data_IF_858047505469
#
_entry.id   IF_858047505469
#
_cell.length_a   1.000
_cell.length_b   1.000
_cell.length_c   1.000
_cell.angle_alpha   90.00
_cell.angle_beta   90.00
_cell.angle_gamma   90.00
#
_symmetry.space_group_name_H-M   'P 1'
#
loop_
_entity.id
_entity.type
_entity.pdbx_description
1 polymer ?
#
# COMPACT_ATOMS: atom_id res chain seq x y z
N UNK A 1 40.81 48.26 -1.91
CA UNK A 1 42.06 48.32 -1.02
C UNK A 1 43.49 47.57 -0.93
N UNK A 2 44.43 47.61 -1.46
CA UNK A 2 45.16 46.58 -1.70
C UNK A 2 45.87 45.75 -0.26
N UNK A 3 46.16 44.57 -0.38
CA UNK A 3 46.18 43.94 1.13
C UNK A 3 47.71 44.14 1.40
N UNK A 4 47.49 44.86 2.49
CA UNK A 4 48.71 45.32 3.34
C UNK A 4 49.27 44.00 4.45
N UNK A 5 50.39 43.67 4.41
CA UNK A 5 51.03 42.28 5.20
C UNK A 5 50.86 43.02 6.72
N UNK A 6 50.01 41.96 7.05
CA UNK A 6 49.91 42.56 8.83
C UNK A 6 51.02 42.37 9.63
N UNK A 7 51.83 41.99 9.08
CA UNK A 7 53.29 41.82 10.05
C UNK A 7 54.85 42.75 9.60
N UNK A 8 54.65 43.15 8.42
CA UNK A 8 55.63 43.86 7.90
C UNK A 8 55.07 45.44 7.47
N UNK A 9 53.55 45.46 7.23
CA UNK A 9 52.84 46.61 6.66
C UNK A 9 53.22 47.18 5.23
N UNK A 10 53.80 46.26 4.68
CA UNK A 10 53.96 45.98 3.06
C UNK A 10 53.48 46.02 2.27
N UNK A 11 53.13 46.15 1.02
CA UNK A 11 52.39 46.27 -0.07
C UNK A 11 52.55 44.89 -0.70
N UNK A 12 52.96 43.92 -0.42
CA UNK A 12 53.66 43.12 -1.49
C UNK A 12 53.21 41.67 -1.11
N UNK A 13 52.26 41.34 -1.02
CA UNK A 13 51.17 40.11 -1.12
C UNK A 13 50.77 39.90 -2.56
N UNK A 14 51.36 38.50 -2.97
CA UNK A 14 51.07 37.85 -3.65
C UNK A 14 50.24 36.37 -3.46
N UNK A 15 49.12 36.50 -4.42
CA UNK A 15 48.47 35.49 -4.59
C UNK A 15 48.80 33.79 -4.89
N UNK A 16 49.33 33.23 -3.62
CA UNK A 16 50.35 31.54 -4.61
C UNK A 16 48.79 30.53 -5.28
N UNK A 17 49.13 31.10 -6.96
CA UNK A 17 47.84 30.47 -7.88
C UNK A 17 47.46 28.88 -7.28
N UNK A 18 48.18 28.33 -6.50
CA UNK A 18 48.02 26.30 -6.83
C UNK A 18 48.00 26.03 -5.19
N UNK A 19 47.85 27.10 -4.20
CA UNK A 19 47.22 26.96 -2.88
C UNK A 19 45.83 27.96 -2.16
N UNK A 20 45.26 28.54 -2.85
CA UNK A 20 44.36 29.45 -2.52
C UNK A 20 44.99 30.88 -1.46
N UNK A 21 46.21 29.97 -0.67
CA UNK A 21 47.30 31.24 -0.14
C UNK A 21 47.77 32.43 -0.52
N UNK A 22 47.21 33.38 0.22
CA UNK A 22 48.49 34.97 0.30
C UNK A 22 49.47 35.25 0.95
N UNK A 23 50.25 35.11 0.34
CA UNK A 23 51.81 34.96 0.98
C UNK A 23 52.66 36.20 0.76
N UNK A 24 53.14 36.87 1.36
CA UNK A 24 54.07 38.40 1.82
C UNK A 24 55.40 38.10 1.02
N UNK A 25 55.57 38.35 0.10
CA UNK A 25 56.94 37.94 -0.41
C UNK A 25 58.34 38.67 0.04
N UNK A 26 57.93 39.13 1.31
CA UNK A 26 59.57 40.06 1.80
C UNK A 26 59.38 39.20 3.16
N UNK A 27 58.39 39.15 3.79
CA UNK A 27 58.54 38.37 5.33
C UNK A 27 58.26 36.87 5.03
N UNK A 28 57.89 36.00 3.95
CA UNK A 28 57.08 35.11 3.86
C UNK A 28 55.84 34.57 4.67
N UNK A 29 55.58 35.60 5.45
CA UNK A 29 54.43 35.15 6.68
C UNK A 29 53.14 35.02 5.63
N UNK A 30 52.21 33.79 6.05
CA UNK A 30 51.11 33.53 5.02
C UNK A 30 49.88 34.89 5.82
N UNK A 31 49.70 35.31 4.69
CA UNK A 31 48.27 36.27 5.03
C UNK A 31 46.84 35.31 5.01
N UNK A 32 46.56 34.86 6.32
CA UNK A 32 45.24 34.15 6.57
C UNK A 32 44.30 34.83 7.00
N UNK A 33 43.55 35.46 5.06
CA UNK A 33 42.46 36.03 5.07
C UNK A 33 41.81 35.35 3.67
N UNK A 34 41.67 33.86 3.79
CA UNK A 34 40.75 33.76 3.06
C UNK A 34 39.37 33.55 3.82
N UNK A 35 38.63 34.61 3.58
CA UNK A 35 37.08 34.23 3.69
C UNK A 35 36.32 33.09 3.21
N UNK A 36 36.19 32.15 3.41
CA UNK A 36 35.58 30.99 2.99
C UNK A 36 34.47 30.94 2.18
N UNK A 37 34.65 31.21 0.60
CA UNK A 37 33.34 31.53 -0.06
C UNK A 37 32.39 30.57 0.03
N UNK A 38 31.50 31.04 0.80
CA UNK A 38 30.44 30.13 1.19
C UNK A 38 28.85 31.32 0.65
N UNK A 39 28.32 30.60 -0.38
CA UNK A 39 27.37 31.11 -1.79
C UNK A 39 26.60 31.52 -0.83
N UNK A 40 26.81 33.27 -1.01
CA UNK A 40 26.04 34.03 -0.70
C UNK A 40 24.88 34.38 -0.76
N UNK A 41 23.60 33.62 -0.62
CA UNK A 41 22.34 33.92 -1.14
C UNK A 41 21.73 33.35 0.64
N UNK A 42 21.95 33.07 1.76
CA UNK A 42 21.24 33.22 2.95
C UNK A 42 21.16 34.22 3.68
N UNK A 43 19.84 34.85 3.75
CA UNK A 43 19.18 36.07 3.81
C UNK A 43 19.21 35.44 5.88
N UNK A 44 19.71 36.72 6.10
CA UNK A 44 20.14 36.62 7.41
C UNK A 44 19.03 35.76 8.97
N UNK A 45 19.13 34.22 8.46
CA UNK A 45 18.53 34.17 9.72
C UNK A 45 19.71 33.57 10.96
N UNK A 46 19.46 34.82 11.60
CA UNK A 46 20.24 35.26 12.76
C UNK A 46 20.72 33.69 13.82
N UNK A 47 21.54 32.99 13.73
CA UNK A 47 22.01 31.89 14.66
C UNK A 47 21.59 32.37 15.84
N UNK A 48 20.75 31.35 16.26
CA UNK A 48 19.97 31.58 17.84
C UNK A 48 21.55 31.75 18.71
N UNK A 49 21.41 33.33 19.73
CA UNK A 49 22.96 33.51 20.14
C UNK A 49 23.17 31.64 21.23
N UNK A 50 24.56 31.73 20.89
CA UNK A 50 25.33 30.25 22.47
C UNK A 50 24.72 30.86 23.70
N UNK A 51 24.07 29.94 24.18
CA UNK A 51 23.79 30.29 25.38
C UNK A 51 24.70 30.45 26.37
N UNK A 52 25.23 31.39 27.12
CA UNK A 52 26.22 31.82 27.88
C UNK A 52 26.65 30.31 29.07
N UNK A 53 27.41 30.42 29.71
CA UNK A 53 27.67 29.07 30.79
C UNK A 53 26.55 29.73 31.36
N UNK A 54 26.61 30.66 32.11
CA UNK A 54 25.03 31.02 33.23
C UNK A 54 23.77 30.97 32.63
N UNK A 55 23.51 30.72 31.19
CA UNK A 55 22.23 29.97 30.78
C UNK A 55 22.29 28.18 31.09
N UNK A 56 23.41 27.83 30.84
CA UNK A 56 23.91 26.54 30.54
C UNK A 56 23.60 25.75 31.89
N UNK A 57 24.08 26.75 33.23
CA UNK A 57 23.75 26.24 34.64
C UNK A 57 22.59 25.97 34.72
N UNK A 58 21.16 26.78 34.47
CA UNK A 58 20.28 26.77 34.79
C UNK A 58 19.29 26.18 33.84
N UNK A 59 19.59 25.46 32.97
CA UNK A 59 18.96 24.52 31.73
C UNK A 59 18.54 22.93 32.16
N UNK A 60 19.40 22.81 33.87
CA UNK A 60 19.13 21.28 34.23
C UNK A 60 17.53 20.71 34.74
N UNK A 61 16.83 21.82 35.29
CA UNK A 61 15.72 21.63 36.37
C UNK A 61 14.50 22.17 35.50
N UNK A 62 14.54 22.86 34.27
CA UNK A 62 12.98 23.75 33.68
C UNK A 62 12.89 22.41 32.37
N UNK A 63 11.52 21.34 32.59
CA UNK A 63 11.99 20.28 31.47
C UNK A 63 10.37 21.40 30.74
N UNK A 64 11.04 22.37 30.34
CA UNK A 64 10.01 22.98 29.23
C UNK A 64 9.67 22.32 27.85
N UNK A 65 8.10 21.76 28.72
CA UNK A 65 7.61 20.82 27.33
C UNK A 65 7.23 21.33 25.98
N UNK A 66 7.12 22.90 26.13
CA UNK A 66 7.34 23.03 24.67
C UNK A 66 8.19 22.88 23.86
N UNK A 67 9.75 23.18 24.44
CA UNK A 67 11.23 22.89 23.45
C UNK A 67 11.13 21.13 23.67
N UNK A 68 10.73 20.24 24.36
CA UNK A 68 10.26 18.87 24.18
C UNK A 68 9.43 18.55 23.36
N UNK A 69 8.74 19.35 23.11
CA UNK A 69 7.41 19.32 22.12
C UNK A 69 7.99 19.11 20.65
N UNK A 70 8.65 20.62 20.55
CA UNK A 70 9.73 20.76 19.55
C UNK A 70 10.79 19.84 18.75
N UNK A 71 11.68 19.90 20.11
CA UNK A 71 12.73 18.39 19.83
C UNK A 71 11.91 17.26 19.43
N UNK A 72 10.84 17.01 20.10
CA UNK A 72 9.93 15.78 19.31
C UNK A 72 9.58 15.49 18.36
N UNK A 73 9.00 16.27 17.47
CA UNK A 73 8.38 16.98 16.00
C UNK A 73 10.09 16.94 15.11
N UNK A 74 11.09 17.66 15.68
CA UNK A 74 12.14 17.58 15.15
C UNK A 74 12.57 16.29 14.72
N UNK A 75 12.93 15.16 16.02
CA UNK A 75 13.82 14.28 15.84
C UNK A 75 12.66 13.18 14.63
N UNK A 76 11.48 13.41 15.10
CA UNK A 76 10.72 12.50 13.99
C UNK A 76 10.43 12.92 12.67
N UNK A 77 10.64 14.19 12.23
CA UNK A 77 10.58 14.80 11.08
C UNK A 77 12.09 13.89 10.25
N UNK A 78 13.56 14.16 11.24
CA UNK A 78 14.89 13.26 10.78
C UNK A 78 14.27 12.15 10.33
N UNK A 79 13.95 11.61 11.50
CA UNK A 79 13.56 9.45 11.46
C UNK A 79 12.75 9.39 9.85
N UNK A 80 12.37 10.41 9.63
CA UNK A 80 10.50 9.96 8.94
C UNK A 80 11.40 10.43 7.31
N UNK A 81 12.09 11.17 6.86
CA UNK A 81 13.07 11.43 6.13
C UNK A 81 14.35 11.01 5.80
N UNK A 82 15.07 10.69 6.68
CA UNK A 82 15.94 9.46 6.83
C UNK A 82 15.53 7.94 6.58
N UNK A 83 14.33 7.62 6.51
CA UNK A 83 13.47 6.29 6.41
C UNK A 83 13.21 6.67 4.94
N UNK A 84 12.87 7.52 4.72
CA UNK A 84 12.40 7.84 2.69
C UNK A 84 13.85 7.79 2.42
N UNK A 85 14.78 8.55 2.50
CA UNK A 85 15.83 8.30 1.61
C UNK A 85 16.53 7.36 1.45
N UNK A 86 16.61 6.41 2.48
CA UNK A 86 16.68 4.59 3.05
C UNK A 86 16.07 3.91 1.44
N UNK A 87 14.94 3.82 2.18
CA UNK A 87 13.78 3.37 1.02
C UNK A 87 13.75 3.69 -0.45
N UNK A 88 13.69 5.30 -0.20
CA UNK A 88 14.19 5.44 -2.15
C UNK A 88 15.46 4.90 -2.54
N UNK A 89 16.80 4.48 -1.85
CA UNK A 89 17.77 3.91 -2.02
C UNK A 89 17.36 2.13 -2.81
N UNK A 90 16.80 1.72 -1.63
CA UNK A 90 16.49 0.13 -2.01
C UNK A 90 15.49 -0.18 -3.06
N UNK A 91 14.81 0.97 -3.24
CA UNK A 91 13.79 1.28 -4.77
C UNK A 91 14.80 1.23 -5.89
N UNK A 92 15.88 1.93 -5.90
CA UNK A 92 16.35 2.04 -6.86
C UNK A 92 16.53 3.68 -7.25
N UNK A 93 15.75 4.53 -6.60
CA UNK A 93 15.19 5.97 -7.14
C UNK A 93 15.57 6.76 -6.34
N UNK A 94 16.99 6.93 -6.15
CA UNK A 94 17.92 7.68 -5.15
C UNK A 94 17.10 9.13 -5.19
N UNK A 95 17.16 9.94 -6.47
CA UNK A 95 16.85 11.23 -6.67
C UNK A 95 15.68 11.89 -6.59
N UNK A 96 14.64 10.55 -5.96
CA UNK A 96 13.06 11.05 -6.08
C UNK A 96 12.95 11.36 -4.27
N UNK A 97 13.96 11.49 -3.21
CA UNK A 97 13.97 11.09 -1.96
C UNK A 97 14.18 12.78 -1.50
N UNK A 98 14.65 13.73 -2.51
CA UNK A 98 14.47 15.34 -1.90
C UNK A 98 12.98 16.09 -1.84
N UNK A 99 12.90 15.23 -3.61
CA UNK A 99 11.38 15.65 -3.74
C UNK A 99 10.19 15.32 -2.81
N UNK A 100 10.68 13.84 -2.47
CA UNK A 100 9.31 13.09 -1.22
C UNK A 100 9.61 14.14 -0.27
N UNK A 101 11.04 14.49 0.29
CA UNK A 101 10.92 15.13 1.57
C UNK A 101 10.33 16.65 1.82
N UNK A 102 10.58 17.42 0.32
CA UNK A 102 9.78 18.54 0.04
C UNK A 102 8.22 18.27 -0.01
N UNK A 103 7.82 17.22 -0.48
CA UNK A 103 6.10 16.73 -0.47
C UNK A 103 5.78 16.73 1.23
N UNK A 104 6.54 15.67 1.84
CA UNK A 104 6.09 15.70 2.97
C UNK A 104 6.41 17.08 4.27
N UNK A 105 7.70 17.55 4.03
CA UNK A 105 7.11 18.71 5.01
C UNK A 105 6.31 19.64 4.38
N UNK A 106 5.40 19.59 3.44
CA UNK A 106 4.18 20.34 3.17
C UNK A 106 3.12 20.19 3.30
N UNK A 107 3.25 18.24 3.56
CA UNK A 107 2.19 17.64 3.96
C UNK A 107 2.17 17.67 5.35
N UNK A 108 3.54 18.25 6.71
CA UNK A 108 3.30 18.90 8.32
C UNK A 108 2.77 20.06 8.23
N UNK A 109 2.83 21.07 7.40
CA UNK A 109 2.52 22.38 7.98
C UNK A 109 0.93 22.27 7.76
N UNK A 110 0.39 21.34 6.46
CA UNK A 110 -0.79 21.49 6.00
C UNK A 110 -1.94 20.37 6.81
N UNK A 111 -1.56 19.46 7.72
CA UNK A 111 -2.21 18.50 8.07
C UNK A 111 -2.55 18.33 9.74
N UNK A 112 -3.44 18.29 10.28
CA UNK A 112 -3.98 18.64 11.53
C UNK A 112 -3.24 17.37 12.25
N UNK A 113 -2.24 16.93 13.57
CA UNK A 113 -1.82 16.34 14.12
C UNK A 113 -3.14 15.57 15.12
N UNK A 114 -3.29 14.38 15.43
CA UNK A 114 -2.07 13.57 15.46
C UNK A 114 -2.21 12.70 14.08
N UNK A 115 -0.86 12.30 13.46
CA UNK A 115 -0.57 11.80 12.07
C UNK A 115 0.34 10.41 12.14
N UNK A 116 0.07 9.56 11.53
CA UNK A 116 0.62 8.63 11.23
C UNK A 116 1.78 8.89 9.78
N UNK A 117 2.84 10.09 10.91
CA UNK A 117 3.73 10.49 9.47
C UNK A 117 4.79 9.61 9.13
N UNK A 118 5.54 8.55 9.41
CA UNK A 118 5.96 7.40 8.42
C UNK A 118 5.32 6.61 7.44
N UNK A 119 3.94 6.89 7.83
CA UNK A 119 3.43 6.23 6.67
C UNK A 119 3.05 7.42 5.53
N UNK A 120 2.76 8.81 5.91
CA UNK A 120 2.86 9.87 5.28
C UNK A 120 3.90 10.46 4.78
N UNK A 121 5.24 10.03 5.17
CA UNK A 121 6.32 10.24 4.52
C UNK A 121 6.52 8.65 3.02
N UNK A 122 6.65 7.52 3.32
CA UNK A 122 6.27 6.35 2.68
C UNK A 122 5.01 7.27 1.40
N UNK A 123 4.06 7.75 1.65
CA UNK A 123 2.74 8.20 1.02
C UNK A 123 3.82 9.14 -0.11
N UNK A 124 4.42 10.02 0.29
CA UNK A 124 5.06 11.35 -0.43
C UNK A 124 5.86 10.52 -1.19
N UNK A 125 7.17 9.68 -0.54
CA UNK A 125 7.49 8.97 -2.04
C UNK A 125 6.83 8.24 -2.92
N UNK A 126 5.83 7.02 -2.41
CA UNK A 126 5.03 6.94 -3.71
C UNK A 126 4.47 7.87 -4.69
N UNK A 127 3.95 8.74 -4.18
CA UNK A 127 3.32 10.23 -5.14
C UNK A 127 4.76 10.56 -5.99
N UNK A 128 5.80 10.80 -5.29
CA UNK A 128 6.78 11.57 -6.03
C UNK A 128 6.83 10.42 -7.33
N UNK A 129 7.53 9.45 -7.01
CA UNK A 129 8.01 8.14 -7.95
C UNK A 129 6.44 7.69 -9.15
N UNK A 130 5.34 7.89 -8.51
CA UNK A 130 4.04 7.89 -9.41
C UNK A 130 4.04 8.75 -10.27
N UNK A 131 3.83 10.10 -10.34
CA UNK A 131 4.47 11.85 -11.09
C UNK A 131 5.37 11.50 -12.14
N UNK A 132 6.45 10.47 -12.05
CA UNK A 132 7.78 10.18 -12.69
C UNK A 132 6.99 9.18 -13.79
N UNK A 133 5.43 8.71 -13.67
CA UNK A 133 5.53 7.54 -14.57
C UNK A 133 6.25 6.10 -14.02
N UNK A 134 7.16 5.88 -12.86
CA UNK A 134 7.70 5.09 -12.56
C UNK A 134 6.75 3.60 -11.92
N UNK A 135 6.86 2.23 -12.27
CA UNK A 135 6.26 1.47 -12.32
C UNK A 135 6.81 1.04 -10.91
N UNK A 136 6.11 1.41 -9.73
CA UNK A 136 6.24 1.32 -8.71
C UNK A 136 4.95 1.08 -7.78
N UNK A 137 4.79 -0.18 -7.52
CA UNK A 137 3.70 -0.56 -6.08
C UNK A 137 3.37 0.29 -5.22
N UNK A 138 2.97 0.22 -4.40
CA UNK A 138 2.42 0.35 -2.83
C UNK A 138 3.12 -0.34 -1.87
N UNK A 139 2.63 -2.18 -2.48
CA UNK A 139 3.59 -2.96 -1.39
C UNK A 139 5.35 -2.62 -1.49
N UNK A 140 5.70 -2.38 -2.86
CA UNK A 140 7.10 -2.35 -3.25
C UNK A 140 7.36 -0.90 -2.01
N UNK A 141 6.87 -0.12 -2.14
CA UNK A 141 6.73 1.38 -0.71
C UNK A 141 6.87 0.82 0.37
N UNK A 142 5.92 0.31 0.38
CA UNK A 142 6.03 -0.56 1.83
C UNK A 142 6.76 -1.38 2.18
N UNK A 143 7.19 -2.66 2.14
CA UNK A 143 8.58 -3.24 2.35
C UNK A 143 9.85 -2.24 1.98
N UNK A 144 9.77 -1.47 1.17
CA UNK A 144 11.30 -0.17 1.33
C UNK A 144 11.09 0.44 2.19
N UNK A 145 9.69 1.29 2.88
CA UNK A 145 9.88 2.45 3.98
C UNK A 145 9.38 1.13 5.49
N UNK A 146 9.54 -0.01 5.45
CA UNK A 146 9.25 -0.58 6.72
C UNK A 146 8.07 -0.41 7.32
N UNK A 147 7.01 0.21 6.66
CA UNK A 147 5.50 0.85 7.08
C UNK A 147 4.51 -0.54 6.14
N UNK A 148 3.88 -0.51 7.39
CA UNK A 148 2.78 -1.52 7.31
C UNK A 148 1.68 -1.60 5.63
N UNK A 149 1.53 -1.93 4.80
CA UNK A 149 0.74 -2.14 3.65
C UNK A 149 -0.75 -0.96 3.89
N UNK A 150 -1.18 -1.80 5.04
CA UNK A 150 -3.00 -1.35 4.81
C UNK A 150 -2.58 -0.14 5.44
N UNK A 151 -1.58 0.28 6.72
CA UNK A 151 -1.76 1.95 6.48
C UNK A 151 -1.29 2.92 5.97
N UNK A 152 0.12 2.41 5.23
CA UNK A 152 -0.07 3.08 3.55
C UNK A 152 -1.00 3.22 2.90
N UNK A 153 -1.91 2.51 2.51
CA UNK A 153 -3.32 2.20 1.41
C UNK A 153 -4.18 3.35 2.15
N UNK A 154 -4.02 3.01 3.58
CA UNK A 154 -5.24 4.05 4.18
C UNK A 154 -4.68 5.45 4.27
N UNK A 155 -3.51 5.45 4.59
CA UNK A 155 -2.77 7.16 4.24
C UNK A 155 -2.74 8.02 2.77
N UNK A 156 -2.80 7.03 1.98
CA UNK A 156 -2.98 7.64 0.38
C UNK A 156 -4.11 7.51 0.08
N UNK A 157 -5.59 7.01 1.00
CA UNK A 157 -7.00 7.25 0.89
C UNK A 157 -7.08 8.21 1.58
N UNK A 158 -7.24 8.62 2.87
CA UNK A 158 -6.84 10.17 3.42
C UNK A 158 -6.15 11.25 2.70
N UNK A 159 -5.23 11.14 1.99
CA UNK A 159 -4.71 12.09 1.44
C UNK A 159 -5.25 12.34 0.20
N UNK A 160 -6.01 11.79 -0.52
CA UNK A 160 -6.74 11.79 -1.83
C UNK A 160 -8.07 13.10 -1.45
N UNK A 161 -8.29 12.66 0.03
CA UNK A 161 -9.59 13.91 0.34
C UNK A 161 -9.47 15.24 0.80
N UNK A 162 -7.97 15.00 1.35
CA UNK A 162 -7.73 16.30 1.80
C UNK A 162 -6.87 17.24 0.42
N UNK A 163 -7.28 18.45 0.56
CA UNK A 163 -7.21 19.20 -0.43
C UNK A 163 -5.44 20.13 -1.15
N UNK A 164 -4.45 19.15 -0.49
CA UNK A 164 -3.25 19.06 -0.85
C UNK A 164 -2.96 18.88 -2.38
N UNK A 165 -3.12 19.97 -3.62
CA UNK A 165 -3.37 19.41 -4.68
C UNK A 165 -2.08 18.45 -4.96
N UNK A 166 -0.89 18.18 -4.26
CA UNK A 166 0.08 16.92 -5.01
C UNK A 166 -0.04 15.78 -4.35
N UNK A 167 -1.54 15.75 -4.07
CA UNK A 167 -2.01 14.07 -3.58
C UNK A 167 -2.68 13.78 -4.25
N UNK A 168 -3.68 14.23 -5.06
CA UNK A 168 -4.91 14.67 -5.97
C UNK A 168 -4.35 13.44 -7.05
N UNK A 169 -5.57 12.79 -7.58
CA UNK A 169 -5.61 12.59 -8.92
C UNK A 169 -4.79 11.06 -9.26
N UNK A 170 -3.77 10.65 -7.82
CA UNK A 170 -3.16 9.28 -8.09
C UNK A 170 -4.12 8.27 -7.82
N UNK A 171 -4.07 7.09 -8.89
CA UNK A 171 -4.23 6.10 -8.66
C UNK A 171 -3.71 4.77 -7.79
N UNK A 172 -4.21 4.49 -6.45
CA UNK A 172 -3.95 3.41 -6.08
C UNK A 172 -4.17 2.14 -6.47
N UNK A 173 -2.95 1.55 -6.80
CA UNK A 173 -3.00 -0.18 -7.13
C UNK A 173 -3.71 -0.08 -8.95
N UNK A 174 -2.76 0.46 -9.18
CA UNK A 174 -2.96 0.67 -11.08
C UNK A 174 -2.47 -0.69 -11.77
N UNK A 175 -3.52 -1.37 -12.45
CA UNK A 175 -3.15 -2.35 -13.47
C UNK A 175 -2.43 -2.00 -14.19
N UNK A 176 -2.22 -1.16 -14.86
CA UNK A 176 -1.58 -0.64 -16.13
C UNK A 176 -0.18 -1.07 -15.84
N UNK A 177 0.47 -0.60 -14.66
CA UNK A 177 1.65 -0.86 -14.80
C UNK A 177 2.47 -1.89 -14.55
N UNK A 178 1.41 -3.54 -14.82
CA UNK A 178 1.83 -4.82 -15.09
C UNK A 178 1.93 -5.11 -16.50
N UNK A 179 0.54 -4.38 -17.22
CA UNK A 179 0.72 -5.03 -18.69
C UNK A 179 1.67 -5.50 -19.56
N UNK A 180 2.52 -4.52 -20.01
CA UNK A 180 3.47 -4.95 -20.65
C UNK A 180 4.22 -5.68 -20.51
N UNK A 181 4.36 -6.07 -18.96
CA UNK A 181 5.64 -6.81 -18.58
C UNK A 181 5.06 -8.12 -18.23
N UNK A 182 3.94 -8.49 -17.82
CA UNK A 182 3.14 -9.59 -17.98
C UNK A 182 2.90 -10.19 -19.48
N UNK A 183 2.33 -9.40 -20.27
CA UNK A 183 2.26 -9.71 -21.78
C UNK A 183 3.89 -10.00 -22.33
N UNK A 184 4.76 -9.49 -22.00
CA UNK A 184 6.36 -10.34 -22.46
C UNK A 184 6.33 -11.37 -21.75
N UNK A 185 6.62 -11.67 -20.41
CA UNK A 185 6.74 -12.48 -19.93
C UNK A 185 5.74 -13.76 -20.30
N UNK A 186 4.49 -13.70 -20.33
CA UNK A 186 3.23 -14.99 -21.32
C UNK A 186 3.67 -15.52 -22.65
N UNK A 187 4.24 -14.08 -23.45
CA UNK A 187 5.07 -14.34 -24.89
C UNK A 187 6.03 -15.39 -24.81
N UNK A 188 6.95 -15.17 -23.65
CA UNK A 188 8.20 -16.02 -23.38
C UNK A 188 7.87 -17.14 -23.16
N UNK A 189 6.50 -17.41 -22.26
CA UNK A 189 6.18 -18.94 -21.76
C UNK A 189 5.78 -19.31 -22.94
N UNK A 190 4.77 -18.99 -23.28
CA UNK A 190 3.94 -19.79 -24.62
C UNK A 190 5.20 -20.12 -25.95
N UNK A 191 6.13 -19.57 -26.14
CA UNK A 191 7.05 -19.68 -26.61
C UNK A 191 7.93 -20.78 -26.48
N UNK A 192 7.82 -20.64 -25.44
CA UNK A 192 8.74 -21.83 -24.65
C UNK A 192 7.92 -23.57 -24.77
N UNK A 193 6.94 -23.82 -24.82
CA UNK A 193 5.51 -24.29 -24.61
C UNK A 193 4.42 -24.44 -25.31
N UNK A 194 4.55 -24.39 -26.91
CA UNK A 194 3.36 -24.18 -27.71
C UNK A 194 2.45 -25.04 -27.58
N UNK A 195 2.86 -26.73 -27.34
CA UNK A 195 2.43 -27.51 -27.46
C UNK A 195 0.92 -27.53 -26.04
N UNK A 196 1.15 -27.13 -25.27
CA UNK A 196 0.26 -26.85 -23.82
C UNK A 196 -0.92 -26.49 -24.29
N UNK A 197 -1.22 -25.44 -25.51
CA UNK A 197 -2.18 -24.32 -25.73
C UNK A 197 -2.33 -24.16 -27.23
N UNK A 198 -3.16 -25.13 -27.68
CA UNK A 198 -3.77 -24.86 -29.04
C UNK A 198 -3.60 -23.47 -29.90
N UNK A 199 -4.18 -22.23 -29.46
CA UNK A 199 -3.78 -20.83 -29.82
C UNK A 199 -2.24 -20.26 -29.35
N UNK A 200 -1.06 -20.59 -28.52
CA UNK A 200 -0.25 -20.36 -28.23
C UNK A 200 0.00 -19.60 -29.76
N UNK A 201 0.00 -19.91 -30.82
CA UNK A 201 1.02 -20.06 -31.84
C UNK A 201 0.22 -18.32 -32.04
N UNK A 202 -0.81 -18.71 -32.27
CA UNK A 202 -1.60 -17.18 -32.94
C UNK A 202 -1.68 -16.36 -31.84
N UNK A 203 -1.18 -16.24 -30.41
CA UNK A 203 -1.07 -15.39 -29.36
C UNK A 203 0.23 -14.93 -29.44
N UNK A 204 1.36 -15.45 -29.87
CA UNK A 204 2.47 -15.67 -30.45
C UNK A 204 2.18 -14.63 -31.22
N UNK A 205 2.02 -14.57 -32.52
CA UNK A 205 1.70 -14.10 -33.35
C UNK A 205 1.43 -12.37 -33.72
N UNK A 206 0.74 -12.49 -32.13
CA UNK A 206 -0.09 -10.79 -31.99
C UNK A 206 0.87 -9.46 -31.94
N UNK A 207 0.80 -8.44 -32.70
CA UNK A 207 1.05 -7.30 -32.28
C UNK A 207 1.40 -7.02 -31.08
N UNK A 208 2.24 -7.15 -29.73
CA UNK A 208 2.40 -6.74 -28.58
C UNK A 208 1.93 -5.27 -28.30
N UNK A 209 1.95 -4.46 -29.26
CA UNK A 209 1.74 -3.18 -28.89
C UNK A 209 -0.12 -2.39 -29.06
N UNK A 210 -0.52 -3.50 -30.20
CA UNK A 210 -2.07 -3.69 -30.06
C UNK A 210 -2.74 -4.02 -29.06
N UNK A 211 -2.50 -5.45 -28.39
CA UNK A 211 -2.58 -6.32 -27.27
C UNK A 211 -2.41 -5.04 -25.94
N UNK A 212 -1.73 -4.56 -25.81
CA UNK A 212 -1.27 -3.50 -24.89
C UNK A 212 -2.18 -2.49 -25.12
N UNK A 213 -2.36 -1.93 -25.94
CA UNK A 213 -3.50 -0.63 -26.34
C UNK A 213 -4.81 -1.08 -25.83
N UNK A 214 -5.63 -1.96 -26.36
CA UNK A 214 -6.63 -2.84 -25.98
C UNK A 214 -6.47 -3.21 -24.43
N UNK A 215 -5.59 -3.56 -23.92
CA UNK A 215 -5.41 -3.50 -22.42
C UNK A 215 -5.64 -2.51 -21.32
N UNK A 216 -4.82 -1.64 -21.93
CA UNK A 216 -4.84 -0.05 -21.26
C UNK A 216 -6.63 0.45 -21.18
N UNK A 217 -7.09 0.48 -22.34
CA UNK A 217 -8.09 0.77 -22.50
C UNK A 217 -8.98 0.35 -21.25
N UNK A 218 -9.02 -1.12 -21.55
CA UNK A 218 -9.92 -2.09 -20.71
C UNK A 218 -9.04 -1.46 -18.88
N UNK A 219 -8.24 -1.43 -18.77
CA UNK A 219 -7.41 -0.46 -17.37
C UNK A 219 -8.01 0.57 -17.15
N UNK A 220 -8.46 1.28 -18.11
CA UNK A 220 -9.23 2.72 -17.59
C UNK A 220 -10.55 2.65 -17.37
N UNK A 221 -11.55 1.81 -18.28
CA UNK A 221 -12.57 1.46 -18.29
C UNK A 221 -13.05 0.65 -16.50
N UNK A 222 -12.13 -0.51 -16.29
CA UNK A 222 -12.04 -1.04 -15.13
C UNK A 222 -12.01 -0.01 -13.77
N UNK A 223 -10.72 0.72 -13.81
CA UNK A 223 -10.40 1.61 -12.87
C UNK A 223 -11.66 3.06 -12.77
N UNK A 224 -12.05 3.43 -13.85
CA UNK A 224 -13.44 4.24 -13.89
C UNK A 224 -14.58 3.85 -13.10
N UNK A 225 -14.72 1.99 -13.11
CA UNK A 225 -15.65 1.55 -12.49
C UNK A 225 -15.36 0.66 -11.03
N UNK A 226 -14.06 1.42 -10.42
CA UNK A 226 -14.06 1.32 -9.02
C UNK A 226 -12.90 -0.05 -8.94
N UNK A 227 -13.13 -0.95 -10.24
CA UNK A 227 -12.49 -2.39 -9.73
C UNK A 227 -10.82 -1.97 -9.42
N UNK A 228 -10.10 -0.84 -9.61
CA UNK A 228 -9.23 -0.52 -8.61
C UNK A 228 -8.90 -0.81 -6.94
N UNK A 229 -9.65 -1.32 -6.44
CA UNK A 229 -9.66 -1.69 -4.85
C UNK A 229 -8.64 -3.10 -4.82
N UNK A 230 -9.04 -3.76 -6.07
CA UNK A 230 -8.33 -5.79 -6.26
C UNK A 230 -6.50 -5.46 -6.32
N UNK A 231 -6.21 -6.53 -6.26
CA UNK A 231 -5.01 -6.92 -6.33
C UNK A 231 -4.04 -6.58 -7.87
N UNK A 232 -3.66 -5.23 -8.10
CA UNK A 232 -2.96 -5.29 -9.11
C UNK A 232 -2.30 -6.11 -10.25
N UNK A 233 -1.77 -6.90 -9.76
CA UNK A 233 -0.82 -7.88 -10.40
C UNK A 233 -2.03 -8.69 -11.35
N UNK A 234 -2.70 -9.81 -9.91
CA UNK A 234 -3.80 -10.89 -11.03
C UNK A 234 -5.03 -10.46 -11.61
N UNK A 235 -5.07 -8.83 -11.47
CA UNK A 235 -5.91 -8.07 -12.64
C UNK A 235 -5.54 -7.95 -13.16
N UNK A 236 -4.19 -6.96 -13.62
CA UNK A 236 -4.06 -6.43 -14.67
C UNK A 236 -3.64 -7.73 -15.35
N UNK A 237 -3.13 -9.65 -15.15
CA UNK A 237 -3.60 -10.31 -16.22
C UNK A 237 -4.57 -11.09 -16.30
N UNK A 238 -5.49 -10.71 -15.56
CA UNK A 238 -6.89 -10.82 -16.01
C UNK A 238 -7.61 -9.74 -16.89
N UNK A 239 -7.02 -8.83 -17.13
CA UNK A 239 -7.34 -7.83 -17.89
C UNK A 239 -6.59 -8.13 -18.86
N UNK A 240 -5.41 -8.68 -19.43
CA UNK A 240 -4.39 -9.20 -20.40
C UNK A 240 -4.90 -10.44 -21.31
N UNK A 241 -5.71 -11.34 -20.42
CA UNK A 241 -6.41 -12.05 -21.18
C UNK A 241 -7.90 -11.87 -21.93
N UNK A 242 -7.95 -11.03 -21.46
CA UNK A 242 -9.57 -10.15 -22.61
C UNK A 242 -8.80 -9.78 -23.37
N UNK A 243 -7.79 -8.53 -23.16
CA UNK A 243 -7.40 -7.79 -24.24
C UNK A 243 -6.98 -8.84 -25.37
N UNK A 244 -6.18 -10.17 -25.06
CA UNK A 244 -5.92 -11.36 -25.64
C UNK A 244 -7.32 -11.44 -26.70
N UNK A 245 -7.82 -12.05 -25.81
CA UNK A 245 -9.49 -12.81 -26.13
C UNK A 245 -10.02 -11.32 -27.30
N UNK A 246 -10.02 -10.13 -27.17
CA UNK A 246 -10.61 -9.11 -27.99
C UNK A 246 -9.82 -8.79 -29.14
N UNK A 247 -8.49 -8.89 -29.03
CA UNK A 247 -7.16 -8.89 -30.08
C UNK A 247 -7.72 -10.19 -31.42
N UNK A 248 -7.88 -11.39 -30.97
CA UNK A 248 -8.29 -12.30 -31.48
C UNK A 248 -9.51 -12.93 -32.11
N UNK A 249 -10.31 -11.88 -31.89
CA UNK A 249 -11.97 -12.16 -31.37
C UNK A 249 -12.47 -13.51 -31.08
N UNK A 250 -11.56 -14.09 -30.82
CA UNK A 250 -12.15 -15.94 -30.39
C UNK A 250 -12.03 -16.10 -28.81
N UNK A 251 -13.01 -16.58 -27.60
CA UNK A 251 -12.35 -17.12 -26.56
C UNK A 251 -11.23 -18.31 -26.43
N UNK A 252 -10.09 -18.25 -25.71
CA UNK A 252 -9.06 -18.86 -25.58
C UNK A 252 -9.28 -20.16 -24.22
N UNK A 253 -8.14 -20.83 -24.10
CA UNK A 253 -8.50 -21.62 -23.04
C UNK A 253 -7.75 -20.84 -21.86
N UNK A 254 -8.99 -19.73 -21.11
CA UNK A 254 -8.49 -19.38 -20.12
C UNK A 254 -8.05 -19.71 -18.71
N UNK A 255 -8.43 -21.13 -18.32
CA UNK A 255 -7.76 -21.60 -17.19
C UNK A 255 -6.31 -22.27 -17.58
N UNK A 256 -5.69 -22.48 -18.35
CA UNK A 256 -4.71 -23.04 -19.21
C UNK A 256 -3.73 -21.75 -19.25
N UNK A 257 -4.16 -21.10 -19.75
CA UNK A 257 -4.25 -19.35 -19.52
C UNK A 257 -3.48 -19.19 -18.24
N UNK A 258 -4.18 -19.27 -17.22
CA UNK A 258 -4.26 -18.98 -15.77
C UNK A 258 -3.84 -19.51 -14.87
N UNK A 259 -3.37 -20.72 -15.30
CA UNK A 259 -2.11 -21.61 -14.81
C UNK A 259 -0.50 -20.49 -15.27
N UNK A 260 -0.39 -20.38 -16.44
CA UNK A 260 1.04 -19.54 -16.46
C UNK A 260 0.60 -18.35 -15.51
N UNK A 261 -0.05 -18.09 -15.03
CA UNK A 261 -0.02 -16.73 -14.28
C UNK A 261 0.95 -16.35 -13.45
N UNK A 262 1.04 -16.96 -12.23
CA UNK A 262 2.26 -16.62 -11.48
C UNK A 262 3.52 -17.08 -11.53
N UNK A 263 4.04 -17.41 -12.43
CA UNK A 263 4.85 -17.45 -13.41
C UNK A 263 5.19 -16.04 -13.82
N UNK A 264 4.65 -15.87 -15.02
CA UNK A 264 4.15 -14.46 -15.10
C UNK A 264 4.45 -13.20 -14.35
N UNK A 265 3.97 -13.61 -13.22
CA UNK A 265 3.86 -12.33 -12.28
C UNK A 265 5.14 -12.19 -11.47
N UNK A 266 5.74 -13.24 -11.16
CA UNK A 266 6.81 -13.57 -10.56
C UNK A 266 8.78 -12.74 -10.98
N UNK A 267 8.32 -12.34 -12.38
CA UNK A 267 9.67 -11.93 -13.35
C UNK A 267 10.07 -10.15 -12.47
N UNK A 268 10.75 -10.74 -11.93
CA UNK A 268 11.73 -9.01 -12.07
C UNK A 268 12.07 -8.54 -13.16
N UNK A 269 12.05 -7.57 -13.72
CA UNK A 269 12.40 -7.01 -14.61
C UNK A 269 13.79 -6.68 -14.61
N UNK A 270 14.96 -6.82 -15.25
CA UNK A 270 16.11 -6.73 -15.34
C UNK A 270 16.38 -5.06 -15.34
N UNK A 271 16.84 -4.53 -13.96
CA UNK A 271 17.28 -3.23 -14.07
C UNK A 271 16.06 -2.59 -13.33
N UNK A 272 14.84 -2.35 -13.36
CA UNK A 272 13.69 -1.53 -12.69
C UNK A 272 12.84 -2.14 -11.73
N UNK A 273 13.11 -1.88 -10.34
CA UNK A 273 12.37 -2.85 -9.38
C UNK A 273 10.93 -2.36 -9.66
N UNK A 274 10.21 -3.43 -10.42
CA UNK A 274 9.01 -4.14 -9.99
C UNK A 274 9.53 -5.06 -8.40
N UNK A 275 9.64 -3.85 -7.49
CA UNK A 275 9.29 -4.93 -6.19
C UNK A 275 8.30 -4.76 -5.48
N UNK A 276 7.70 -5.74 -6.05
CA UNK A 276 6.17 -5.92 -5.66
C UNK A 276 6.19 -7.63 -5.41
N UNK A 277 6.06 -8.24 -4.08
CA UNK A 277 6.12 -9.60 -3.82
C UNK A 277 4.89 -10.17 -4.68
N UNK A 278 5.20 -11.55 -5.55
CA UNK A 278 4.10 -11.67 -6.44
C UNK A 278 2.97 -12.36 -5.21
N UNK A 279 1.79 -11.93 -6.07
CA UNK A 279 0.51 -11.59 -5.55
C UNK A 279 -0.58 -12.13 -6.42
N UNK A 280 -0.02 -13.76 -6.43
CA UNK A 280 -1.07 -13.92 -7.65
C UNK A 280 -0.72 -15.60 -7.62
N UNK A 281 -2.50 -15.85 -7.32
CA UNK A 281 -2.72 -17.54 -7.58
C UNK A 281 -3.85 -17.85 -8.49
N UNK A 282 -3.61 -18.84 -9.44
CA UNK A 282 -4.60 -19.03 -10.72
C UNK A 282 -6.03 -18.77 -10.40
N UNK A 283 -6.30 -18.84 -9.00
CA UNK A 283 -8.00 -18.85 -8.62
C UNK A 283 -8.16 -17.05 -8.27
N UNK A 284 -7.03 -16.84 -7.59
CA UNK A 284 -7.01 -14.51 -8.22
C UNK A 284 -7.52 -14.54 -9.35
N UNK A 285 -6.72 -15.14 -10.29
CA UNK A 285 -6.70 -14.74 -11.33
C UNK A 285 -8.39 -14.78 -11.84
N UNK A 286 -8.10 -15.69 -11.83
CA UNK A 286 -9.86 -16.49 -12.46
C UNK A 286 -11.05 -15.41 -11.83
N UNK A 287 -11.39 -15.50 -11.29
CA UNK A 287 -11.82 -14.43 -9.92
C UNK A 287 -12.15 -13.16 -10.62
N UNK A 288 -11.15 -12.38 -10.74
CA UNK A 288 -10.95 -11.22 -11.61
C UNK A 288 -11.51 -11.14 -12.66
N UNK A 289 -10.93 -12.14 -13.79
CA UNK A 289 -11.37 -12.31 -15.13
C UNK A 289 -12.61 -12.39 -15.09
N UNK A 290 -13.78 -13.69 -14.49
CA UNK A 290 -15.12 -13.29 -13.93
C UNK A 290 -15.58 -12.35 -13.57
N UNK A 291 -15.34 -11.33 -12.82
CA UNK A 291 -15.49 -10.15 -12.61
C UNK A 291 -15.90 -9.40 -13.59
N UNK A 292 -14.02 -9.22 -14.35
CA UNK A 292 -14.38 -8.05 -15.61
C UNK A 292 -15.06 -8.75 -17.08
N UNK A 293 -15.47 -10.19 -16.87
CA UNK A 293 -16.10 -10.86 -17.88
C UNK A 293 -17.65 -10.01 -17.53
N UNK A 294 -17.93 -10.49 -16.37
CA UNK A 294 -19.33 -10.09 -16.34
C UNK A 294 -19.85 -8.18 -16.51
N UNK A 295 -18.98 -7.52 -16.26
CA UNK A 295 -18.83 -6.40 -16.52
C UNK A 295 -18.98 -5.74 -18.20
N UNK A 296 -18.12 -6.64 -18.83
CA UNK A 296 -17.99 -6.40 -20.47
C UNK A 296 -19.17 -6.88 -21.13
N UNK A 297 -19.82 -8.00 -20.39
CA UNK A 297 -21.00 -8.77 -21.01
C UNK A 297 -22.13 -7.92 -20.73
N UNK A 298 -22.23 -6.56 -19.73
CA UNK A 298 -23.00 -5.81 -19.54
C UNK A 298 -22.86 -4.82 -20.52
N UNK A 299 -21.99 -4.31 -20.67
CA UNK A 299 -21.23 -3.46 -22.20
C UNK A 299 -21.69 -3.94 -23.15
N UNK A 300 -21.09 -4.97 -23.77
CA UNK A 300 -21.67 -5.62 -25.23
C UNK A 300 -23.24 -6.14 -25.44
N UNK A 301 -23.77 -6.29 -23.77
CA UNK A 301 -25.36 -6.15 -23.84
C UNK A 301 -26.18 -4.37 -24.15
N UNK A 302 -25.34 -3.71 -23.98
CA UNK A 302 -26.04 -2.53 -24.40
C UNK A 302 -25.78 -1.79 -25.64
N UNK A 303 -24.77 -2.56 -26.52
CA UNK A 303 -24.51 -2.29 -28.10
C UNK A 303 -25.62 -2.47 -28.88
N UNK A 304 -26.03 -1.58 -29.63
CA UNK A 304 -27.49 -1.44 -30.48
C UNK A 304 -27.57 -2.71 -31.34
N UNK A 305 -26.46 -3.16 -32.02
CA UNK A 305 -26.07 -4.15 -33.10
C UNK A 305 -26.34 -5.29 -32.76
N UNK A 306 -26.09 -5.94 -30.68
CA UNK A 306 -26.07 -6.84 -29.89
C UNK A 306 -27.43 -6.74 -29.46
N UNK A 307 -27.95 -6.04 -29.07
CA UNK A 307 -29.73 -6.18 -28.65
C UNK A 307 -30.58 -6.44 -29.30
N UNK A 308 -30.26 -5.72 -31.33
CA UNK A 308 -31.08 -6.10 -32.22
C UNK A 308 -31.01 -7.28 -32.73
N UNK A 309 -30.44 -8.39 -32.13
CA UNK A 309 -29.99 -9.28 -32.44
C UNK A 309 -30.85 -10.41 -32.66
N UNK A 310 -31.27 -11.61 -33.27
CA UNK A 310 -32.04 -12.34 -33.18
C UNK A 310 -31.91 -13.42 -32.01
N UNK A 311 -32.97 -13.69 -30.84
CA UNK A 311 -32.88 -14.50 -29.70
C UNK A 311 -32.42 -15.67 -29.92
N UNK A 312 -31.06 -15.85 -29.24
CA UNK A 312 -30.93 -17.70 -29.09
C UNK A 312 -31.84 -18.49 -28.56
N UNK A 313 -32.06 -19.74 -29.06
CA UNK A 313 -32.23 -20.89 -28.31
C UNK A 313 -32.22 -20.89 -26.90
N UNK A 314 -30.94 -20.71 -26.14
CA UNK A 314 -30.16 -20.69 -24.97
C UNK A 314 -30.80 -19.28 -24.10
N UNK A 315 -30.97 -18.58 -24.45
CA UNK A 315 -31.56 -17.09 -24.27
C UNK A 315 -32.98 -17.11 -23.84
N UNK A 316 -33.83 -17.53 -24.88
CA UNK A 316 -35.19 -18.13 -24.80
C UNK A 316 -35.41 -18.77 -23.73
N UNK A 317 -34.98 -19.72 -23.71
CA UNK A 317 -34.94 -21.64 -22.69
C UNK A 317 -34.52 -20.14 -21.17
N UNK A 318 -33.83 -19.38 -21.08
CA UNK A 318 -33.50 -18.89 -20.06
C UNK A 318 -34.52 -17.69 -18.85
N UNK A 319 -35.09 -16.92 -20.50
CA UNK A 319 -35.71 -15.92 -19.62
C UNK A 319 -37.26 -16.67 -20.00
N UNK A 320 -37.90 -18.19 -19.92
CA UNK A 320 -38.75 -18.43 -20.09
C UNK A 320 -39.14 -18.34 -18.49
N UNK A 321 -40.57 -17.62 -18.16
CA UNK A 321 -41.24 -17.15 -17.05
C UNK A 321 -40.41 -15.86 -16.23
N UNK A 322 -39.51 -14.96 -16.58
CA UNK A 322 -39.20 -13.75 -16.15
C UNK A 322 -39.50 -12.84 -17.15
N UNK A 323 -40.53 -11.57 -16.23
CA UNK A 323 -40.68 -10.23 -16.88
C UNK A 323 -39.58 -9.44 -17.26
N UNK A 324 -38.66 -9.50 -17.22
CA UNK A 324 -37.41 -8.31 -17.62
C UNK A 324 -36.28 -9.51 -18.84
N UNK A 325 -36.43 -8.99 -20.24
CA UNK A 325 -35.34 -9.70 -20.66
C UNK A 325 -34.49 -8.49 -21.10
N UNK A 326 -33.17 -9.59 -20.06
CA UNK A 326 -32.13 -8.23 -20.47
C UNK A 326 -31.20 -9.67 -21.45
N UNK A 327 -30.90 -9.28 -22.45
CA UNK A 327 -29.92 -10.34 -23.66
C UNK A 327 -28.89 -10.76 -22.78
N UNK A 328 -28.43 -12.18 -23.13
CA UNK A 328 -27.82 -12.95 -22.40
C UNK A 328 -26.72 -13.13 -23.59
N UNK A 329 -25.53 -12.57 -23.02
CA UNK A 329 -24.07 -12.27 -23.37
C UNK A 329 -23.14 -13.72 -23.58
N UNK A 330 -22.57 -14.87 -24.52
CA UNK A 330 -21.85 -15.07 -24.16
C UNK A 330 -20.45 -14.53 -24.31
N UNK A 331 -19.47 -15.56 -23.79
CA UNK A 331 -17.94 -15.35 -23.40
C UNK A 331 -17.37 -14.59 -25.13
N UNK A 332 -17.60 -15.37 -26.21
CA UNK A 332 -17.59 -15.80 -27.39
C UNK A 332 -17.65 -14.33 -27.77
N UNK A 333 -19.33 -13.70 -27.66
CA UNK A 333 -19.40 -12.40 -28.22
C UNK A 333 -18.83 -11.02 -27.18
N UNK A 334 -18.57 -11.41 -26.56
CA UNK A 334 -17.48 -10.51 -25.73
C UNK A 334 -15.98 -10.44 -26.02
N UNK A 335 -15.66 -11.40 -26.46
CA UNK A 335 -14.62 -11.57 -26.89
C UNK A 335 -14.37 -10.80 -28.61
N UNK A 336 -15.67 -10.78 -29.16
CA UNK A 336 -15.41 -10.45 -30.56
C UNK A 336 -15.96 -9.18 -30.69
N UNK A 337 -17.22 -8.36 -29.58
CA UNK A 337 -17.34 -7.18 -29.53
C UNK A 337 -16.62 -6.33 -28.67
N UNK A 338 -15.31 -6.73 -28.07
CA UNK A 338 -14.59 -6.09 -26.75
C UNK A 338 -14.60 -4.68 -27.71
N UNK A 339 -13.28 -4.23 -28.75
CA UNK A 339 -13.35 -3.35 -29.12
C UNK A 339 -14.28 -2.63 -29.22
N UNK A 340 -15.19 -2.84 -29.74
CA UNK A 340 -16.82 -1.93 -29.94
C UNK A 340 -17.11 -1.21 -28.67
N UNK A 341 -17.39 -2.19 -27.58
CA UNK A 341 -17.89 -1.66 -25.83
C UNK A 341 -17.11 -1.05 -25.61
N UNK A 342 -15.49 -0.76 -25.72
CA UNK A 342 -14.51 0.23 -25.70
C UNK A 342 -14.53 1.51 -26.11
N UNK A 343 -14.84 1.38 -27.52
CA UNK A 343 -15.07 2.26 -28.40
C UNK A 343 -15.77 3.07 -27.75
N UNK A 344 -17.39 2.84 -27.65
CA UNK A 344 -18.56 2.98 -27.09
C UNK A 344 -18.61 3.93 -25.80
N UNK A 345 -17.76 3.06 -25.00
CA UNK A 345 -17.59 3.61 -23.53
C UNK A 345 -16.26 4.62 -23.75
N UNK A 346 -15.56 5.03 -24.30
CA UNK A 346 -14.74 5.97 -24.23
C UNK A 346 -15.47 7.29 -24.99
N UNK A 347 -16.59 6.88 -25.46
CA UNK A 347 -17.08 8.19 -26.32
C UNK A 347 -18.67 8.51 -25.52
N UNK A 348 -18.59 8.03 -24.31
CA UNK A 348 -19.76 8.57 -23.40
C UNK A 348 -19.22 9.17 -22.28
N UNK A 349 -20.12 10.17 -21.97
CA UNK A 349 -19.81 11.16 -21.18
C UNK A 349 -19.65 10.73 -19.65
N UNK A 350 -18.59 10.96 -19.00
CA UNK A 350 -17.76 10.55 -17.65
C UNK A 350 -18.80 11.19 -16.69
N UNK A 351 -19.94 10.26 -16.41
CA UNK A 351 -20.56 10.64 -15.42
C UNK A 351 -19.72 10.88 -13.70
N UNK A 352 -20.13 12.15 -13.51
CA UNK A 352 -19.04 13.09 -12.46
C UNK A 352 -19.57 11.70 -11.33
N UNK A 353 -19.09 11.39 -10.59
CA UNK A 353 -19.39 10.52 -9.40
C UNK A 353 -18.79 9.01 -9.62
N UNK A 354 -18.52 8.21 -8.56
CA UNK A 354 -17.87 7.49 -8.14
C UNK A 354 -19.03 6.20 -8.91
N UNK A 355 -18.55 5.74 -9.63
CA UNK A 355 -19.17 4.42 -10.41
C UNK A 355 -18.94 3.29 -10.37
N UNK A 356 -19.58 2.45 -8.68
CA UNK A 356 -19.59 1.05 -9.19
C UNK A 356 -20.35 0.40 -10.13
N UNK A 357 -20.14 -0.68 -10.98
CA UNK A 357 -20.13 -1.18 -12.06
C UNK A 357 -21.59 -2.15 -11.55
N UNK A 358 -21.80 -2.46 -10.38
CA UNK A 358 -22.91 -2.77 -10.32
C UNK A 358 -23.98 -2.35 -9.54
N UNK A 359 -23.04 -0.88 -9.31
CA UNK A 359 -24.69 -0.08 -8.74
C UNK A 359 -25.06 0.24 -10.07
N UNK A 360 -24.16 0.83 -11.16
CA UNK A 360 -24.73 1.26 -12.77
C UNK A 360 -25.79 0.35 -13.51
N UNK A 361 -25.45 -1.28 -13.02
CA UNK A 361 -25.94 -2.13 -13.96
C UNK A 361 -27.11 -3.17 -13.26
N UNK A 362 -26.58 -3.29 -11.84
CA UNK A 362 -27.35 -3.98 -10.95
C UNK A 362 -28.45 -3.10 -10.51
N UNK A 363 -28.76 -1.90 -10.06
CA UNK A 363 -29.86 -0.86 -9.98
C UNK A 363 -31.29 -0.99 -10.22
N UNK A 364 -30.85 -1.78 -11.58
CA UNK A 364 -32.82 -2.22 -11.86
C UNK A 364 -33.28 -3.28 -11.46
N UNK A 365 -32.27 -4.27 -10.34
CA UNK A 365 -32.74 -5.48 -9.19
C UNK A 365 -33.35 -4.50 -7.91
N UNK A 366 -32.82 -3.71 -7.68
CA UNK A 366 -32.90 -3.23 -6.66
C UNK A 366 -33.50 -1.68 -6.29
N UNK A 367 -34.25 -1.33 -6.98
CA UNK A 367 -35.11 -0.14 -6.39
C UNK A 367 -35.86 -0.78 -4.60
N UNK A 368 -35.59 -1.47 -3.67
CA UNK A 368 -35.74 -1.74 -2.52
C UNK A 368 -34.68 -1.32 -1.51
N UNK A 369 -34.59 -0.79 -1.18
CA UNK A 369 -34.17 -0.51 0.68
C UNK A 369 -32.12 -0.15 0.59
N UNK A 370 -32.03 0.93 0.78
CA UNK A 370 -30.58 1.11 1.25
C UNK A 370 -30.77 -0.07 3.12
N UNK A 371 -29.64 -0.84 2.63
CA UNK A 371 -28.48 -0.44 3.86
C UNK A 371 -27.52 -1.73 3.21
N UNK A 372 -26.01 -1.33 4.18
CA UNK A 372 -25.32 -2.83 4.49
C UNK A 372 -24.41 -3.46 3.51
N UNK A 373 -23.15 -3.07 3.91
CA UNK A 373 -21.71 -3.99 3.60
C UNK A 373 -22.17 -5.63 3.74
N UNK A 374 -20.75 -5.84 2.96
CA UNK A 374 -20.47 -7.62 2.94
C UNK A 374 -20.70 -8.68 4.17
N UNK A 375 -21.40 -9.36 4.81
CA UNK A 375 -21.07 -9.91 5.70
C UNK A 375 -19.53 -10.89 6.44
N UNK A 376 -19.51 -10.60 7.65
CA UNK A 376 -19.04 -11.92 8.23
C UNK A 376 -20.32 -12.57 8.93
N UNK A 377 -20.75 -13.68 9.23
CA UNK A 377 -21.64 -14.72 9.51
C UNK A 377 -22.79 -13.76 10.29
N UNK A 378 -23.71 -14.61 9.90
CA UNK A 378 -25.26 -14.44 10.09
C UNK A 378 -25.58 -13.63 11.65
N UNK A 379 -26.34 -12.48 11.57
CA UNK A 379 -25.96 -11.89 13.05
C UNK A 379 -26.94 -12.51 13.80
N UNK A 380 -27.27 -12.77 14.95
CA UNK A 380 -28.00 -14.04 16.35
C UNK A 380 -29.32 -13.26 15.69
N UNK A 381 -29.80 -12.41 15.60
CA UNK A 381 -31.24 -11.13 14.89
C UNK A 381 -31.31 -11.94 13.79
N UNK A 382 -31.59 -12.18 12.74
CA UNK A 382 -31.43 -13.22 11.79
C UNK A 382 -31.78 -14.73 11.89
N UNK A 383 -30.55 -15.17 13.40
CA UNK A 383 -31.20 -16.65 13.34
C UNK A 383 -32.48 -16.63 14.52
N UNK A 384 -32.70 -15.39 15.24
CA UNK A 384 -34.12 -15.18 15.77
C UNK A 384 -35.59 -15.18 14.79
N UNK A 385 -35.22 -14.92 13.37
CA UNK A 385 -36.48 -14.51 12.74
C UNK A 385 -36.68 -13.36 12.84
N UNK A 386 -35.97 -12.13 13.72
CA UNK A 386 -37.08 -11.04 13.57
C UNK A 386 -36.50 -9.91 12.82
N UNK A 387 -38.10 -9.73 12.05
CA UNK A 387 -37.54 -9.04 10.55
C UNK A 387 -38.07 -7.93 11.33
N UNK A 388 -36.89 -6.60 10.56
CA UNK A 388 -37.00 -5.49 10.69
C UNK A 388 -38.95 -4.55 10.65
N UNK A 389 -39.24 -5.18 9.72
CA UNK A 389 -40.55 -4.84 9.51
C UNK A 389 -41.66 -4.98 10.59
N UNK A 390 -41.59 -5.35 11.94
CA UNK A 390 -42.30 -5.91 13.21
C UNK A 390 -41.79 -4.88 13.83
N UNK A 391 -40.69 -4.03 14.14
CA UNK A 391 -40.25 -3.48 15.17
C UNK A 391 -40.95 -1.83 15.22
N UNK A 392 -41.04 -1.62 13.99
CA UNK A 392 -41.23 -0.18 13.80
C UNK A 392 -42.66 -0.04 14.25
N UNK A 393 -43.69 -1.08 14.25
CA UNK A 393 -44.96 -0.86 14.60
C UNK A 393 -45.63 -1.23 15.99
N UNK A 394 -44.22 -1.90 16.71
CA UNK A 394 -44.38 -2.12 18.33
C UNK A 394 -43.88 -0.75 19.07
N UNK A 395 -45.14 -0.41 20.04
CA UNK A 395 -44.79 0.60 20.62
C UNK A 395 -43.49 0.00 21.73
N UNK A 396 -42.90 1.40 22.32
CA UNK A 396 -41.86 1.58 23.17
C UNK A 396 -42.02 1.00 24.67
N UNK A 397 -43.42 0.21 24.83
CA UNK A 397 -43.80 -0.11 26.05
C UNK A 397 -43.79 -1.61 25.91
N UNK A 398 -44.16 -1.93 24.99
CA UNK A 398 -43.94 -3.76 24.06
C UNK A 398 -42.83 -4.37 23.91
N UNK A 399 -41.99 -3.31 23.37
CA UNK A 399 -40.65 -3.43 23.50
C UNK A 399 -39.70 -3.49 24.55
N UNK A 400 -40.19 -2.93 25.33
CA UNK A 400 -39.35 -2.70 26.62
C UNK A 400 -39.88 -4.30 27.82
N UNK A 401 -41.09 -4.63 27.31
CA UNK A 401 -41.91 -6.13 27.75
C UNK A 401 -41.36 -7.20 27.14
N UNK A 402 -40.65 -7.00 26.27
CA UNK A 402 -40.07 -8.29 25.11
C UNK A 402 -38.20 -8.30 25.48
N UNK A 403 -37.56 -7.41 25.43
CA UNK A 403 -36.71 -7.15 25.63
C UNK A 403 -36.05 -7.52 27.20
N UNK A 404 -37.05 -7.16 28.14
CA UNK A 404 -36.73 -7.46 29.28
C UNK A 404 -37.68 -8.53 30.22
N UNK A 405 -38.18 -9.20 29.38
CA UNK A 405 -38.83 -10.96 30.28
C UNK A 405 -37.97 -10.99 31.23
N UNK A 406 -38.91 -11.49 32.51
CA UNK A 406 -38.14 -11.86 33.80
C UNK A 406 -37.32 -12.60 33.95
N UNK A 407 -37.14 -13.37 32.94
CA UNK A 407 -36.31 -14.53 33.04
C UNK A 407 -35.46 -14.49 31.62
N UNK A 408 -35.34 -13.29 31.28
CA UNK A 408 -33.80 -13.00 29.70
C UNK A 408 -32.89 -12.50 30.86
N UNK A 409 -32.95 -11.63 31.69
CA UNK A 409 -31.17 -11.27 32.37
C UNK A 409 -30.60 -12.25 32.87
N UNK A 410 -31.64 -13.49 33.25
CA UNK A 410 -31.08 -14.39 34.23
C UNK A 410 -30.34 -15.18 33.25
N UNK A 411 -30.81 -15.81 32.21
CA UNK A 411 -29.97 -16.23 30.61
C UNK A 411 -28.86 -15.66 30.01
N UNK A 412 -28.13 -14.48 30.84
CA UNK A 412 -27.12 -13.56 30.81
C UNK A 412 -26.13 -14.27 31.85
N UNK A 413 -26.93 -14.23 33.16
CA UNK A 413 -26.47 -14.56 34.36
C UNK A 413 -25.80 -15.60 34.19
N UNK A 414 -24.40 -16.17 34.83
CA UNK A 414 -23.73 -17.58 34.45
C UNK A 414 -24.61 -18.28 35.73
N UNK A 415 -24.99 -19.51 35.12
CA UNK A 415 -25.62 -20.53 36.27
C UNK A 415 -24.39 -20.82 37.88
N UNK A 416 -25.05 -20.92 38.83
CA UNK A 416 -24.38 -21.35 39.54
C UNK A 416 -22.77 -22.25 39.58
N UNK A 417 -23.65 -23.58 38.52
CA UNK A 417 -22.60 -24.56 38.31
C UNK A 417 -21.28 -24.21 37.09
N UNK A 418 -21.84 -23.05 36.33
CA UNK A 418 -20.61 -22.66 35.56
C UNK A 418 -20.10 -21.50 36.59
N UNK A 419 -20.37 -21.12 37.48
CA UNK A 419 -19.52 -20.18 38.23
C UNK A 419 -18.56 -21.10 39.31
N UNK A 420 -19.12 -22.18 40.00
CA UNK A 420 -18.46 -22.93 40.56
C UNK A 420 -17.61 -23.93 39.59
N UNK A 421 -17.60 -23.87 38.17
CA UNK A 421 -16.71 -24.37 37.73
C UNK A 421 -15.24 -23.22 37.12
N UNK A 422 -16.10 -22.20 37.14
CA UNK A 422 -15.15 -21.10 36.56
C UNK A 422 -14.27 -21.00 38.08
N UNK A 423 -14.59 -21.13 39.23
CA UNK A 423 -13.74 -20.67 40.62
C UNK A 423 -13.06 -21.86 40.63
N UNK A 424 -13.37 -23.33 40.36
CA UNK A 424 -12.30 -24.02 39.97
C UNK A 424 -11.36 -24.17 39.31
N UNK A 425 -11.09 -23.52 38.28
CA UNK A 425 -10.18 -23.63 37.11
C UNK A 425 -9.32 -22.04 37.02
N UNK A 426 -10.18 -21.35 37.78
CA UNK A 426 -9.02 -20.12 38.15
C UNK A 426 -8.40 -20.20 38.95
N UNK A 427 -8.67 -21.21 40.22
CA UNK A 427 -8.07 -21.38 41.30
C UNK A 427 -8.69 -20.22 42.53
N UNK A 428 -10.09 -19.69 42.45
CA UNK A 428 -10.81 -19.19 42.80
C UNK A 428 -11.35 -20.03 44.35
N UNK A 429 -11.98 -20.84 44.11
CA UNK A 429 -11.99 -21.82 45.63
C UNK A 429 -11.23 -21.48 46.66
N UNK A 430 -11.22 -21.02 47.53
CA UNK A 430 -10.90 -21.00 48.87
C UNK A 430 -10.11 -22.66 49.63
N UNK A 431 -11.48 -23.74 49.07
CA UNK A 431 -11.13 -24.72 49.55
C UNK A 431 -10.13 -25.30 48.87
N UNK A 432 -9.99 -25.49 47.65
CA UNK A 432 -8.72 -25.98 46.53
C UNK A 432 -7.22 -25.24 46.64
N UNK A 433 -6.99 -24.89 48.10
CA UNK A 433 -5.67 -24.31 48.08
C UNK A 433 -4.91 -25.86 48.58
N UNK A 434 -4.10 -26.03 47.87
CA UNK A 434 -3.39 -27.55 48.80
C UNK A 434 -2.42 -26.62 49.52
N UNK A 435 -2.98 -27.68 51.04
CA UNK A 435 -2.27 -27.28 52.50
C UNK A 435 -1.05 -26.93 51.95
N UNK A 436 -0.75 -26.13 52.87
CA UNK A 436 0.46 -25.15 53.17
C UNK A 436 1.71 -25.92 52.83
N UNK A 437 2.36 -25.43 51.54
CA UNK A 437 3.89 -26.13 51.36
C UNK A 437 4.82 -25.26 52.31
N UNK A 438 5.17 -26.18 53.31
CA UNK A 438 6.43 -25.82 54.25
C UNK A 438 7.73 -24.69 53.77
N UNK A 439 7.80 -23.40 54.08
CA UNK A 439 8.24 -22.90 53.82
C UNK A 439 9.94 -23.56 53.15
N UNK A 440 10.65 -23.74 51.93
CA UNK A 440 11.48 -23.24 52.04
C UNK A 440 12.96 -23.29 52.95
N UNK A 441 13.82 -24.09 53.68
CA UNK A 441 14.79 -23.87 54.58
C UNK A 441 15.79 -22.39 53.54
N UNK A 442 15.83 -21.64 54.78
CA UNK A 442 16.21 -20.30 54.32
C UNK A 442 17.43 -20.51 53.75
N UNK A 443 17.48 -19.87 52.48
CA UNK A 443 19.20 -19.67 51.44
C UNK A 443 20.15 -19.27 52.38
N UNK A 444 21.54 -19.86 52.40
CA UNK A 444 22.88 -18.91 52.57
C UNK A 444 22.67 -17.93 52.24
N UNK A 445 23.53 -16.88 53.19
CA UNK A 445 23.73 -16.20 52.61
C UNK A 445 24.64 -15.36 51.16
N UNK A 446 24.16 -14.09 50.78
CA UNK A 446 24.32 -13.99 49.41
C UNK A 446 25.71 -13.85 50.04
N UNK A 447 26.85 -14.23 49.11
CA UNK A 447 27.99 -14.08 48.43
C UNK A 447 27.87 -12.75 47.63
N UNK A 448 28.56 -11.38 47.35
CA UNK A 448 28.39 -10.64 46.82
C UNK A 448 29.35 -11.16 45.72
N UNK A 449 29.00 -11.29 44.95
CA UNK A 449 29.61 -11.29 43.19
C UNK A 449 30.15 -10.09 43.23
N UNK A 450 32.22 -9.61 43.21
CA UNK A 450 32.59 -8.80 42.79
C UNK A 450 32.55 -8.61 41.35
N UNK A 451 32.31 -6.95 40.93
CA UNK A 451 32.66 -6.70 39.48
C UNK A 451 34.07 -6.96 39.14
N UNK A 452 34.36 -7.74 38.07
CA UNK A 452 36.17 -7.92 37.95
C UNK A 452 35.48 -8.02 36.11
N UNK A 453 36.55 -7.53 35.07
CA UNK A 453 36.20 -6.87 34.03
C UNK A 453 36.25 -7.57 33.12
N UNK A 454 35.49 -6.86 31.76
CA UNK A 454 36.11 -6.67 29.96
C UNK A 454 36.66 -8.69 29.61
N UNK A 455 35.60 -9.59 29.59
CA UNK A 455 36.33 -10.27 28.92
C UNK A 455 34.73 -10.49 27.71
N UNK A 456 33.96 -10.24 27.41
CA UNK A 456 32.57 -10.78 27.28
C UNK A 456 32.64 -10.28 25.07
N UNK A 457 33.51 -9.44 25.25
CA UNK A 457 33.12 -8.81 23.94
C UNK A 457 34.66 -9.03 22.61
N UNK A 458 34.36 -10.46 22.68
CA UNK A 458 35.28 -10.83 21.44
C UNK A 458 34.11 -11.08 20.09
N UNK A 459 34.65 -10.70 18.98
CA UNK A 459 33.11 -10.96 18.03
C UNK A 459 33.59 -12.50 17.60
N UNK A 460 32.53 -12.76 17.67
CA UNK A 460 32.62 -14.48 16.57
C UNK A 460 33.36 -14.30 15.44
N UNK A 461 34.24 -14.70 15.14
CA UNK A 461 35.08 -15.03 14.33
C UNK A 461 34.50 -16.24 13.28
N UNK A 462 33.81 -15.96 12.70
CA UNK A 462 33.28 -17.12 11.79
C UNK A 462 33.93 -18.06 10.29
N UNK A 463 35.24 -16.59 10.78
CA UNK A 463 35.96 -17.81 9.76
C UNK A 463 36.81 -18.92 10.19
N UNK A 464 36.42 -19.57 11.66
CA UNK A 464 37.20 -20.76 12.78
C UNK A 464 36.58 -22.03 12.34
N UNK A 465 35.22 -21.95 11.47
CA UNK A 465 34.23 -22.89 12.03
C UNK A 465 33.94 -23.78 10.79
N UNK A 466 35.06 -23.79 9.58
CA UNK A 466 34.82 -24.08 8.41
C UNK A 466 36.54 -25.19 8.25
N UNK A 467 36.51 -26.43 9.22
CA UNK A 467 37.11 -27.17 9.34
C UNK A 467 37.00 -28.84 10.00
N UNK A 468 36.71 -29.86 9.63
CA UNK A 468 36.61 -30.70 9.85
C UNK A 468 34.89 -31.12 9.51
N UNK A 469 34.74 -31.63 8.62
CA UNK A 469 34.65 -33.09 7.56
C UNK A 469 33.95 -34.08 9.31
N UNK A 470 32.95 -34.47 8.81
CA UNK A 470 32.31 -35.84 9.25
C UNK A 470 31.43 -36.21 8.55
N UNK A 471 31.14 -36.57 7.52
CA UNK A 471 30.44 -37.69 6.19
C UNK A 471 30.62 -38.81 7.02
N UNK A 472 29.12 -39.10 7.89
CA UNK A 472 28.75 -40.66 8.02
C UNK A 472 27.01 -40.37 7.90
#
# INVERSE_FOLDING_TARGET
>A
MAPVCAVCSQDTVQGAAKKGADVCTVCKALAINEELDAPYDAAATAAPPFPTDAERRLRHHVYDAASAKLAGVRRQQVRVVSMMHSAALRLGYAYAAEQASALFRHAQESLPAPMPWAAVGAAALYVVLRKDARIVDVDAVAIASEVPVSRLVHTLQMLRTIPVASFAGIVINDPALYLGTQLASLQDALGKSPRAIPEAHAICALDPQRVEHIALDLARMCTAYQLAYLDPQPFAYAILLHALEGTVKVSLPVRALAELGPSCIERRISGQCLAAPPSGSVSTILARYAETQKMLAEHVASLPWVANRAVQKRERDRTRGKASVRRSVSRQEVAYYLQDALAVWSRAPTVAGEQCWTRRFKSQKMRIRTSAKPAPYPSYAERMQLTAADIDTLSDTEIDARLFAPQELEMYMRSDTERAMISTLKGWDESARPSARKPPPSPPHKIRIRDVPRELFTPLDLAAQTEENEWD
#
